data_IF_522154778503
#
_entry.id   IF_522154778503
#
_cell.length_a   1.000
_cell.length_b   1.000
_cell.length_c   1.000
_cell.angle_alpha   90.00
_cell.angle_beta   90.00
_cell.angle_gamma   90.00
#
_symmetry.space_group_name_H-M   'P 1'
#
loop_
_entity.id
_entity.type
_entity.pdbx_description
1 polymer ?
#
# COMPACT_ATOMS: atom_id res chain seq x y z
N UNK A 1 -6.01 -1.64 -33.87
CA UNK A 1 -5.92 -0.47 -34.03
C UNK A 1 -3.97 -0.39 -34.46
N UNK A 2 -3.30 -0.11 -35.27
CA UNK A 2 -1.95 0.25 -35.33
C UNK A 2 -1.48 1.17 -34.26
N UNK A 3 -0.62 0.58 -33.56
CA UNK A 3 -0.20 1.41 -32.35
C UNK A 3 0.48 2.87 -32.68
N UNK A 4 0.38 4.11 -32.02
CA UNK A 4 0.88 5.24 -32.45
C UNK A 4 2.02 4.93 -32.11
N UNK A 5 3.41 6.06 -32.96
CA UNK A 5 5.06 5.85 -32.68
C UNK A 5 5.24 6.30 -31.40
N UNK A 6 4.70 6.83 -30.53
CA UNK A 6 5.24 7.35 -29.27
C UNK A 6 4.45 6.30 -28.34
N UNK A 7 3.97 5.09 -28.59
CA UNK A 7 2.74 4.57 -27.89
C UNK A 7 3.80 3.27 -27.35
N UNK A 8 3.34 3.16 -25.55
CA UNK A 8 4.62 2.35 -24.94
C UNK A 8 4.39 1.17 -24.80
N UNK A 9 5.25 0.24 -25.29
CA UNK A 9 4.93 -1.04 -25.22
C UNK A 9 4.04 -1.91 -24.39
N UNK A 10 4.49 -1.15 -23.01
CA UNK A 10 3.46 -1.78 -22.21
C UNK A 10 1.74 -1.36 -22.52
N UNK A 11 1.89 -0.59 -23.39
CA UNK A 11 -0.03 -0.33 -23.57
C UNK A 11 -0.42 -0.99 -24.76
N UNK A 12 0.36 -1.53 -25.73
CA UNK A 12 0.26 -2.16 -27.03
C UNK A 12 -0.65 -3.49 -26.60
N UNK A 13 -1.73 -3.23 -27.59
CA UNK A 13 -2.78 -4.31 -27.23
C UNK A 13 -3.83 -3.89 -25.89
N UNK A 14 -3.71 -2.69 -25.30
CA UNK A 14 -4.98 -2.37 -24.57
C UNK A 14 -6.24 -1.39 -25.44
N UNK A 15 -7.02 -1.93 -25.61
CA UNK A 15 -8.28 -1.31 -26.67
C UNK A 15 -9.21 -0.90 -25.66
N UNK A 16 -9.53 -0.63 -24.39
CA UNK A 16 -10.17 -0.01 -23.67
C UNK A 16 -9.62 0.97 -22.37
N UNK A 17 -10.44 2.08 -22.00
CA UNK A 17 -9.81 3.04 -21.26
C UNK A 17 -9.90 1.92 -20.07
N UNK A 18 -10.47 1.08 -19.38
CA UNK A 18 -10.81 0.05 -18.31
C UNK A 18 -9.32 -0.45 -18.55
N UNK A 19 -8.73 -1.16 -19.27
CA UNK A 19 -7.58 -1.64 -19.67
C UNK A 19 -6.29 -0.94 -19.59
N UNK A 20 -6.50 0.40 -19.93
CA UNK A 20 -5.20 1.45 -19.80
C UNK A 20 -5.16 1.83 -18.35
N UNK A 21 -6.09 1.89 -17.26
CA UNK A 21 -6.08 2.56 -16.03
C UNK A 21 -5.55 1.36 -14.91
N UNK A 22 -6.20 0.45 -15.67
CA UNK A 22 -5.45 -1.01 -14.43
C UNK A 22 -3.68 -1.54 -14.81
N UNK A 23 -3.66 -1.15 -16.42
CA UNK A 23 -2.45 -1.35 -16.38
C UNK A 23 -1.28 0.08 -15.72
N UNK A 24 -2.08 1.21 -16.01
CA UNK A 24 -1.11 2.25 -14.80
C UNK A 24 -1.33 1.97 -13.30
N UNK A 25 -2.03 1.82 -13.09
CA UNK A 25 -2.21 0.96 -11.20
C UNK A 25 -1.02 0.25 -11.21
N UNK A 26 -1.26 -1.20 -11.85
CA UNK A 26 0.19 -2.02 -11.45
C UNK A 26 1.35 -0.96 -11.87
N UNK A 27 1.65 -0.24 -12.66
CA UNK A 27 2.86 0.68 -12.90
C UNK A 27 2.93 1.21 -11.77
N UNK A 28 1.90 1.81 -11.44
CA UNK A 28 1.96 2.87 -9.89
C UNK A 28 2.33 2.34 -8.60
N UNK A 29 2.12 0.98 -8.67
CA UNK A 29 2.10 -0.20 -7.17
C UNK A 29 3.92 -0.46 -7.06
N UNK A 30 4.13 -0.94 -8.48
CA UNK A 30 6.03 -1.12 -8.83
C UNK A 30 6.72 -0.43 -8.65
N UNK A 31 5.89 1.29 -9.21
CA UNK A 31 6.98 2.16 -8.72
C UNK A 31 7.15 2.14 -7.35
N UNK A 32 6.04 2.28 -6.99
CA UNK A 32 6.19 2.72 -4.78
C UNK A 32 6.58 1.42 -4.13
N UNK A 33 6.66 0.55 -4.82
CA UNK A 33 7.67 -1.26 -3.95
C UNK A 33 8.90 -0.71 -5.03
N UNK A 34 9.17 -0.28 -5.76
CA UNK A 34 10.75 -0.30 -5.98
C UNK A 34 11.39 1.48 -5.06
N UNK A 35 10.72 2.48 -4.66
CA UNK A 35 11.03 3.35 -4.40
C UNK A 35 10.82 2.70 -3.00
N UNK A 36 10.09 2.45 -1.56
CA UNK A 36 10.56 2.01 -0.74
C UNK A 36 11.43 0.86 -0.67
N UNK A 37 11.40 0.16 -1.54
CA UNK A 37 12.78 -1.01 -1.55
C UNK A 37 14.15 -0.20 -1.84
N UNK A 38 14.26 0.43 -2.14
CA UNK A 38 15.44 1.41 -2.55
C UNK A 38 15.89 2.29 -1.21
N UNK A 39 14.56 2.70 -0.33
CA UNK A 39 14.40 3.68 0.91
C UNK A 39 15.40 2.61 1.87
N UNK A 40 14.66 1.33 2.15
CA UNK A 40 14.87 0.64 2.95
C UNK A 40 16.62 0.31 2.86
N UNK A 41 16.97 0.24 1.71
CA UNK A 41 18.54 -0.24 1.43
C UNK A 41 19.25 0.95 1.85
N UNK A 42 19.11 2.13 2.01
CA UNK A 42 19.76 3.07 1.74
C UNK A 42 19.31 3.19 3.71
N UNK A 43 18.69 3.57 4.23
CA UNK A 43 18.61 3.25 5.84
C UNK A 43 18.94 1.97 6.18
N UNK A 44 19.18 1.21 5.79
CA UNK A 44 20.07 -0.40 6.07
C UNK A 44 21.41 0.24 6.13
N UNK A 45 22.27 0.64 4.86
CA UNK A 45 23.84 1.18 4.84
C UNK A 45 23.53 2.10 5.59
N UNK A 46 22.84 3.20 5.93
CA UNK A 46 23.12 4.04 7.04
C UNK A 46 23.20 3.51 8.22
N UNK A 47 22.29 2.75 8.98
CA UNK A 47 22.78 2.14 10.28
C UNK A 47 23.72 1.23 10.03
N UNK A 48 24.47 0.71 9.14
CA UNK A 48 25.98 0.29 9.40
C UNK A 48 26.58 1.08 9.68
N UNK A 49 26.91 2.43 9.14
CA UNK A 49 27.87 3.38 9.05
C UNK A 49 27.30 4.37 10.76
N UNK A 50 26.40 4.12 10.75
CA UNK A 50 25.52 4.84 12.17
C UNK A 50 24.35 4.19 12.75
N UNK A 51 24.42 3.20 13.55
CA UNK A 51 23.69 2.48 14.33
C UNK A 51 22.69 3.06 15.64
N UNK A 52 22.75 4.63 15.34
CA UNK A 52 21.50 5.22 16.04
C UNK A 52 20.79 6.01 15.06
N UNK A 53 20.32 5.59 13.94
CA UNK A 53 19.68 5.88 13.06
C UNK A 53 18.29 5.16 13.18
N UNK A 54 17.19 5.67 13.57
CA UNK A 54 15.92 4.71 13.65
C UNK A 54 14.83 5.32 12.46
N UNK A 55 14.20 3.97 11.99
CA UNK A 55 12.90 4.50 11.10
C UNK A 55 11.78 5.01 12.20
N UNK A 56 10.78 5.81 11.03
CA UNK A 56 9.34 6.03 12.05
C UNK A 56 8.99 4.40 11.69
N UNK A 57 8.86 3.74 12.33
CA UNK A 57 7.90 2.63 11.89
C UNK A 57 5.65 3.56 11.88
N UNK A 58 5.92 3.58 10.57
CA UNK A 58 4.49 3.63 10.71
C UNK A 58 3.77 2.66 11.41
N UNK A 59 3.18 2.69 12.63
CA UNK A 59 2.18 1.90 13.58
C UNK A 59 1.03 1.69 12.85
N UNK A 60 1.12 0.62 12.17
CA UNK A 60 -0.12 -0.20 11.75
C UNK A 60 -0.84 -0.28 12.87
N UNK A 61 -1.89 0.41 13.41
CA UNK A 61 -2.76 0.56 14.20
C UNK A 61 -4.13 -0.43 14.21
N UNK A 62 -3.85 -1.24 14.52
CA UNK A 62 -5.09 -2.88 14.27
C UNK A 62 -6.11 -2.15 15.22
N UNK A 63 -7.15 -1.60 14.38
CA UNK A 63 -8.46 -1.07 14.88
C UNK A 63 -9.25 -2.21 15.61
N UNK A 64 -8.78 -2.64 16.79
CA UNK A 64 -9.49 -3.93 17.80
C UNK A 64 -10.41 -2.98 17.82
N UNK A 65 -11.94 -3.56 17.28
CA UNK A 65 -13.19 -3.25 17.78
C UNK A 65 -13.47 -4.00 18.60
N UNK A 66 -13.65 -3.70 20.14
CA UNK A 66 -14.44 -4.04 20.92
C UNK A 66 -15.67 -4.00 20.52
N UNK A 67 -16.56 -4.36 20.51
CA UNK A 67 -18.14 -4.63 20.54
C UNK A 67 -18.21 -4.32 21.88
N UNK A 68 -18.72 -3.03 22.45
CA UNK A 68 -19.68 -3.33 23.66
C UNK A 68 -20.47 -3.77 23.45
N UNK A 69 -20.86 -5.35 24.52
CA UNK A 69 -22.11 -5.77 24.43
C UNK A 69 -22.09 -4.75 26.02
N UNK A 70 -23.79 -3.98 25.57
CA UNK A 70 -24.76 -3.13 26.99
C UNK A 70 -25.77 -4.13 26.45
N UNK A 71 -26.28 -5.02 27.38
CA UNK A 71 -27.39 -5.47 27.30
C UNK A 71 -27.16 -6.93 28.83
N UNK A 72 -28.09 -5.75 29.83
CA UNK A 72 -29.43 -4.88 30.10
C UNK A 72 -29.73 -5.53 31.60
N UNK A 73 -29.96 -4.51 32.52
CA UNK A 73 -30.43 -4.79 33.69
C UNK A 73 -32.15 -5.26 33.53
N UNK A 74 -31.99 -6.45 33.81
CA UNK A 74 -33.38 -7.28 34.27
C UNK A 74 -33.66 -7.34 36.09
N UNK A 75 -34.14 -6.72 36.50
CA UNK A 75 -35.27 -6.49 37.36
C UNK A 75 -35.30 -7.61 38.16
N UNK A 76 -35.34 -7.53 39.69
CA UNK A 76 -35.91 -8.82 40.49
C UNK A 76 -37.14 -9.04 40.57
N UNK A 77 -36.93 -10.36 40.42
CA UNK A 77 -38.71 -10.72 41.45
C UNK A 77 -38.59 -12.22 42.33
N UNK A 78 -39.41 -12.10 43.62
CA UNK A 78 -40.04 -12.83 44.51
C UNK A 78 -38.94 -13.07 45.50
#
# INVERSE_FOLDING_TARGET
>A
MTPVEDEPEVAHGLTTRAELVEKIRVLGQDVLDGVNFGFDNVVDQLKVLNPTVEDEEEDEQEDDEKGQEEEGHGESDS
#
